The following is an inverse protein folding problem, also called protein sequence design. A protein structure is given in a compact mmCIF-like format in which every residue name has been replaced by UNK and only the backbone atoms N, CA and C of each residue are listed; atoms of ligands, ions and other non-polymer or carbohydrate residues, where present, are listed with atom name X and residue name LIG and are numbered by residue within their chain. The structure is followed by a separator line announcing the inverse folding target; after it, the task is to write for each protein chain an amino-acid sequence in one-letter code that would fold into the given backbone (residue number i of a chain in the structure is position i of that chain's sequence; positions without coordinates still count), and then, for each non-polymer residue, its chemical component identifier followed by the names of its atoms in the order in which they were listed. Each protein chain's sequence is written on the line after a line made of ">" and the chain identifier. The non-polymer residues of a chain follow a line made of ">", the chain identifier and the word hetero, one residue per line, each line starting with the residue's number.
data_IF_436829942658
#
_entry.id   IF_436829942658
#
_cell.length_a   1.000
_cell.length_b   1.000
_cell.length_c   1.000
_cell.angle_alpha   90.00
_cell.angle_beta   90.00
_cell.angle_gamma   90.00
#
_symmetry.space_group_name_H-M   'P 1'
#
loop_
_entity.id
_entity.type
_entity.pdbx_description
1 polymer ?
#
# COMPACT_ATOMS: atom_id res chain seq x y z
N UNK A 1 15.81 20.08 18.22
CA UNK A 1 15.32 19.57 17.73
C UNK A 1 14.79 20.23 16.78
N UNK A 2 14.50 20.11 16.22
CA UNK A 2 13.80 20.68 15.35
C UNK A 2 12.42 19.63 14.98
N UNK A 3 11.73 19.99 15.94
CA UNK A 3 11.12 19.44 15.63
C UNK A 3 10.13 19.55 14.97
N UNK A 4 9.89 20.88 15.34
CA UNK A 4 9.04 21.64 14.75
C UNK A 4 8.30 21.05 13.18
N UNK A 5 9.91 20.71 12.34
CA UNK A 5 9.63 20.74 11.40
C UNK A 5 9.24 19.23 10.63
N UNK A 6 9.31 18.26 11.93
CA UNK A 6 8.91 16.74 12.20
C UNK A 6 7.59 16.46 11.87
N UNK A 7 6.27 17.40 11.86
CA UNK A 7 5.53 17.01 11.73
C UNK A 7 4.99 16.58 10.20
N UNK A 8 5.83 16.72 9.15
CA UNK A 8 5.46 16.85 8.00
C UNK A 8 6.41 15.27 7.66
N UNK A 9 7.82 15.15 8.52
CA UNK A 9 8.19 13.93 8.45
C UNK A 9 7.98 13.00 9.38
N UNK A 10 6.75 12.84 9.66
CA UNK A 10 6.37 12.05 11.28
C UNK A 10 5.26 11.12 10.38
N UNK A 11 5.24 10.79 8.92
CA UNK A 11 4.93 9.80 8.40
C UNK A 11 5.67 8.68 8.71
N UNK A 12 5.21 7.34 8.98
CA UNK A 12 6.29 6.06 9.26
C UNK A 12 6.32 5.76 7.90
N UNK A 13 7.20 5.40 7.41
CA UNK A 13 8.09 4.48 6.51
C UNK A 13 8.86 3.44 6.82
N UNK A 14 8.44 2.01 7.07
CA UNK A 14 8.35 1.27 7.46
C UNK A 14 10.11 0.47 7.06
N UNK A 15 11.04 0.24 7.54
CA UNK A 15 12.38 0.51 7.07
C UNK A 15 12.51 -1.42 6.24
N UNK A 16 11.68 -2.05 6.49
CA UNK A 16 11.78 -3.70 6.15
C UNK A 16 10.85 -3.53 5.57
N UNK A 17 10.41 -2.76 4.56
CA UNK A 17 9.55 -2.74 3.78
C UNK A 17 10.20 -2.07 2.45
N UNK A 18 9.54 -2.62 1.17
CA UNK A 18 9.72 -2.09 -0.18
C UNK A 18 7.96 -1.19 -0.68
N UNK A 19 8.72 0.32 -1.41
CA UNK A 19 7.72 1.20 -1.81
C UNK A 19 7.76 1.51 -2.96
N UNK A 20 6.64 1.74 -4.00
CA UNK A 20 6.46 2.39 -5.14
C UNK A 20 6.29 4.07 -5.05
N UNK A 21 6.36 4.77 -6.29
CA UNK A 21 6.17 6.00 -6.40
C UNK A 21 4.72 6.29 -6.16
N UNK A 22 3.97 5.37 -6.30
CA UNK A 22 2.29 5.26 -5.95
C UNK A 22 1.98 5.31 -5.00
N UNK A 23 3.22 4.86 -3.86
CA UNK A 23 2.01 5.19 -2.61
C UNK A 23 1.70 3.51 -1.93
N UNK A 24 2.56 2.79 -2.32
CA UNK A 24 2.03 1.10 -2.23
C UNK A 24 3.63 0.93 -1.56
N UNK A 25 3.18 -0.27 -0.53
CA UNK A 25 4.10 -0.60 0.15
C UNK A 25 4.07 -2.55 -0.30
N UNK A 26 5.03 -2.83 -0.53
CA UNK A 26 5.49 -4.26 -0.76
C UNK A 26 6.24 -4.80 0.71
N UNK A 27 6.25 -6.35 1.27
CA UNK A 27 6.52 -6.92 2.03
C UNK A 27 7.49 -8.18 1.07
N UNK A 28 8.32 -8.66 0.71
CA UNK A 28 8.50 -9.38 -0.11
C UNK A 28 9.62 -10.62 0.76
N UNK A 29 9.56 -10.21 2.20
CA UNK A 29 10.03 -11.46 3.12
C UNK A 29 9.25 -12.32 3.43
N UNK A 30 7.63 -12.16 3.25
CA UNK A 30 7.00 -13.63 3.49
C UNK A 30 6.46 -13.98 2.01
N UNK A 31 5.91 -15.06 1.64
CA UNK A 31 5.75 -15.76 0.67
C UNK A 31 3.86 -16.23 1.05
N UNK A 32 2.83 -15.61 0.47
CA UNK A 32 3.22 -14.66 -0.95
C UNK A 32 3.61 -13.76 -0.01
N UNK A 33 3.82 -12.81 -1.12
CA UNK A 33 4.14 -10.99 -0.82
C UNK A 33 3.05 -10.27 -0.33
N UNK A 34 3.33 -9.57 0.74
CA UNK A 34 2.07 -8.91 1.40
C UNK A 34 1.89 -7.49 0.94
N UNK A 35 0.78 -6.71 0.24
CA UNK A 35 0.90 -5.80 -0.42
C UNK A 35 -0.44 -4.58 0.35
N UNK A 36 0.10 -3.02 0.49
CA UNK A 36 -1.15 -2.36 1.03
C UNK A 36 -0.59 -1.10 0.74
N UNK A 37 -0.94 0.02 1.13
CA UNK A 37 -1.03 1.34 0.73
C UNK A 37 0.26 2.26 2.16
N UNK A 38 0.70 2.82 2.22
CA UNK A 38 1.42 3.74 3.14
C UNK A 38 0.65 4.99 3.64
N UNK A 39 1.45 4.90 4.74
CA UNK A 39 0.34 6.00 5.22
C UNK A 39 0.45 7.75 4.83
N UNK A 40 1.31 7.85 4.00
CA UNK A 40 0.82 8.96 2.92
C UNK A 40 -0.19 8.97 2.33
N UNK A 41 -0.62 7.56 1.83
CA UNK A 41 -1.37 7.78 0.73
C UNK A 41 -2.80 7.35 1.94
N UNK A 42 -3.07 7.44 2.98
CA UNK A 42 -4.26 6.72 3.93
C UNK A 42 -4.60 8.15 4.10
N UNK A 43 -3.46 9.47 4.63
CA UNK A 43 -3.65 10.64 4.72
C UNK A 43 -4.08 11.45 3.68
N UNK A 44 -3.90 11.25 2.32
CA UNK A 44 -4.34 11.47 1.06
C UNK A 44 -5.79 10.85 1.19
N UNK A 45 -5.99 9.49 1.35
CA UNK A 45 -7.90 9.63 1.09
C UNK A 45 -8.52 10.18 2.16
N UNK A 46 -8.18 10.41 3.21
CA UNK A 46 -9.34 10.80 4.64
C UNK A 46 -9.75 9.74 4.84
N UNK A 47 -11.38 9.99 4.78
CA UNK A 47 -11.76 8.76 5.37
C UNK A 47 -12.90 8.04 4.07
N UNK A 48 -12.26 6.49 4.37
CA UNK A 48 -12.55 5.41 3.52
C UNK A 48 -13.78 5.24 3.69
N UNK A 49 -14.45 4.74 2.50
CA UNK A 49 -16.05 4.27 2.93
C UNK A 49 -15.93 2.68 2.11
N UNK A 50 -15.20 3.00 1.10
CA UNK A 50 -15.76 2.10 0.28
C UNK A 50 -14.41 1.32 -0.13
N UNK A 51 -14.06 0.08 0.20
CA UNK A 51 -12.84 -0.92 -0.49
C UNK A 51 -13.32 -1.92 -1.93
N UNK A 52 -12.82 -1.74 -2.84
CA UNK A 52 -13.17 -2.57 -3.85
C UNK A 52 -11.64 -3.38 -4.47
N UNK A 53 -11.86 -4.67 -3.60
CA UNK A 53 -10.68 -5.29 -3.16
C UNK A 53 -10.38 -6.64 -4.89
N UNK A 54 -9.43 -7.10 -5.40
CA UNK A 54 -9.47 -7.88 -6.49
C UNK A 54 -9.80 -9.00 -5.84
N UNK A 55 -10.15 -10.06 -7.26
CA UNK A 55 -10.48 -11.29 -7.00
C UNK A 55 -8.81 -12.01 -6.55
N UNK A 56 -9.32 -13.59 -5.64
CA UNK A 56 -7.98 -14.04 -5.55
C UNK A 56 -7.32 -14.93 -7.17
N UNK A 57 -6.83 -15.21 -7.62
CA UNK A 57 -6.46 -15.86 -8.53
C UNK A 57 -6.06 -15.07 -9.59
N UNK A 58 -6.41 -13.56 -9.35
CA UNK A 58 -6.21 -12.72 -10.89
C UNK A 58 -4.77 -12.57 -10.55
N UNK A 59 -4.37 -12.04 -11.83
CA UNK A 59 -3.00 -12.07 -12.73
C UNK A 59 -3.00 -10.86 -13.19
N UNK A 60 -1.77 -10.14 -12.00
CA UNK A 60 -1.63 -8.78 -12.11
C UNK A 60 -0.29 -8.80 -12.73
N UNK A 61 0.00 -7.25 -13.64
CA UNK A 61 1.25 -6.76 -14.20
C UNK A 61 1.48 -5.89 -13.31
N UNK A 62 2.92 -5.51 -13.72
CA UNK A 62 3.29 -4.25 -12.60
C UNK A 62 2.21 -2.95 -13.91
N UNK A 63 2.35 -2.02 -12.62
CA UNK A 63 1.14 -1.17 -13.72
C UNK A 63 -0.10 -1.45 -13.09
N UNK A 64 -0.73 -2.27 -13.11
CA UNK A 64 -2.26 -2.78 -12.94
C UNK A 64 -2.87 -2.14 -11.88
N UNK A 65 -3.91 -1.67 -11.96
CA UNK A 65 -5.17 -1.00 -11.41
C UNK A 65 -5.65 -2.15 -10.56
N UNK A 66 -5.50 -2.59 -9.24
CA UNK A 66 -5.72 -3.79 -8.99
C UNK A 66 -6.76 -3.48 -8.00
N UNK A 67 -6.97 -2.29 -7.15
CA UNK A 67 -8.02 -2.41 -5.89
C UNK A 67 -8.33 -1.03 -6.23
N UNK A 68 -9.72 -0.73 -4.96
CA UNK A 68 -10.35 1.08 -5.53
C UNK A 68 -10.09 1.19 -3.96
N UNK A 69 -10.30 2.18 -3.46
CA UNK A 69 -10.45 2.88 -2.39
C UNK A 69 -11.21 4.15 -2.10
N UNK A 70 -12.66 4.11 -1.98
CA UNK A 70 -13.38 5.13 -1.82
C UNK A 70 -13.53 6.09 -0.98
N UNK A 71 -13.47 7.30 -1.22
CA UNK A 71 -13.64 7.83 0.37
C UNK A 71 -14.99 9.13 0.29
N UNK A 72 -14.83 10.47 1.55
CA UNK A 72 -16.07 11.02 1.04
C UNK A 72 -15.71 12.17 0.22
N UNK A 73 -14.48 11.78 -0.76
CA UNK A 73 -13.81 13.21 -1.40
C UNK A 73 -13.52 12.88 -3.00
N UNK A 74 -13.18 10.82 -2.99
CA UNK A 74 -13.05 11.03 -4.33
C UNK A 74 -12.44 9.01 -4.49
N UNK A 75 -12.38 8.71 -5.40
CA UNK A 75 -11.77 7.58 -5.87
C UNK A 75 -10.20 6.86 -5.82
N UNK A 76 -9.62 6.34 -5.59
CA UNK A 76 -8.60 6.37 -6.07
C UNK A 76 -7.96 4.86 -6.51
N UNK A 77 -7.10 4.26 -6.96
CA UNK A 77 -6.84 3.13 -7.48
C UNK A 77 -5.52 2.92 -7.02
N UNK A 78 -5.45 1.63 -6.59
CA UNK A 78 -4.11 1.03 -5.94
C UNK A 78 -3.65 0.24 -7.46
N UNK A 79 -2.02 0.89 -7.82
CA UNK A 79 -1.63 0.49 -8.88
C UNK A 79 -0.51 -0.52 -8.34
N UNK A 80 -0.55 -1.33 -8.76
CA UNK A 80 0.63 -2.71 -8.18
C UNK A 80 1.56 -2.32 -8.80
N UNK A 81 2.63 -2.19 -7.67
CA UNK A 81 4.02 -1.93 -8.24
C UNK A 81 4.87 -3.20 -8.69
N UNK A 82 4.03 -4.94 -8.58
CA UNK A 82 4.59 -5.80 -8.75
C UNK A 82 3.95 -7.17 -9.99
N UNK A 83 4.36 -7.62 -10.23
CA UNK A 83 3.48 -8.64 -11.38
C UNK A 83 3.53 -9.77 -10.48
N UNK A 84 2.42 -10.65 -10.55
CA UNK A 84 1.97 -12.06 -9.96
C UNK A 84 1.00 -12.83 -9.90
N UNK A 85 0.65 -13.18 -8.99
CA UNK A 85 -1.03 -13.79 -9.09
C UNK A 85 -1.59 -13.70 -7.60
N UNK A 86 -2.90 -12.89 -7.57
CA UNK A 86 -3.25 -12.74 -6.20
C UNK A 86 -4.00 -13.89 -5.43
N UNK A 87 -3.51 -14.38 -3.96
CA UNK A 87 -3.49 -15.21 -3.84
C UNK A 87 -4.45 -15.07 -2.17
N UNK A 88 -4.39 -14.27 -2.00
CA UNK A 88 -5.07 -13.49 -0.39
C UNK A 88 -5.75 -11.94 -0.79
N UNK A 89 -7.15 -11.74 -0.66
CA UNK A 89 -7.30 -10.95 -0.31
C UNK A 89 -7.59 -10.26 1.28
N UNK A 90 -7.70 -8.96 1.89
CA UNK A 90 -7.81 -8.53 3.15
C UNK A 90 -9.71 -8.25 3.48
N UNK A 91 -10.39 -9.07 3.40
CA UNK A 91 -12.04 -8.87 3.60
C UNK A 91 -12.43 -8.22 4.54
N UNK A 92 -11.39 -8.41 5.74
CA UNK A 92 -11.83 -7.46 7.07
C UNK A 92 -11.86 -5.92 6.76
N UNK A 93 -10.46 -5.75 5.63
CA UNK A 93 -10.22 -4.31 5.24
C UNK A 93 -11.71 -3.67 4.15
N UNK A 94 -12.38 -4.83 3.57
CA UNK A 94 -13.66 -4.69 2.96
C UNK A 94 -14.58 -4.17 4.01
N UNK A 95 -15.22 -4.60 5.07
CA UNK A 95 -15.98 -4.68 5.91
C UNK A 95 -15.89 -3.78 6.47
N UNK A 96 -14.31 -3.02 7.05
CA UNK A 96 -14.14 -2.10 7.99
C UNK A 96 -13.14 -1.49 7.20
N UNK A 97 -13.19 -0.36 6.54
CA UNK A 97 -12.01 0.42 5.85
C UNK A 97 -11.33 0.95 6.61
N UNK A 98 -11.86 1.37 8.04
CA UNK A 98 -11.04 2.29 8.92
C UNK A 98 -9.66 1.44 9.07
N UNK A 99 -9.50 0.22 9.46
CA UNK A 99 -8.73 -0.62 9.74
C UNK A 99 -7.44 -0.30 8.87
N UNK A 100 -7.86 0.15 7.72
CA UNK A 100 -6.60 0.30 6.56
C UNK A 100 -5.76 1.98 6.85
N UNK A 101 -6.57 2.91 7.35
CA UNK A 101 -6.29 4.41 7.78
C UNK A 101 -5.44 4.08 9.17
N UNK A 102 -5.88 3.53 9.75
CA UNK A 102 -5.87 2.70 11.05
C UNK A 102 -4.18 2.27 11.32
N UNK A 103 -3.96 1.31 10.29
CA UNK A 103 -3.05 0.65 10.69
C UNK A 103 -2.46 -0.08 9.20
N UNK A 104 -2.25 0.78 8.74
CA UNK A 104 -1.87 0.68 6.82
C UNK A 104 -0.70 -0.43 6.69
N UNK A 105 -0.02 -0.36 7.58
CA UNK A 105 1.26 -1.23 7.61
C UNK A 105 1.17 -2.71 8.23
N UNK A 106 -0.42 -2.70 9.15
CA UNK A 106 -0.45 -4.11 9.92
C UNK A 106 -2.00 -4.61 9.29
N UNK A 107 -2.68 -4.75 10.26
CA UNK A 107 -3.99 -5.17 9.73
C UNK A 107 -4.70 -4.56 8.33
N UNK A 108 -4.23 -3.24 8.03
CA UNK A 108 -4.83 -2.80 6.86
C UNK A 108 -4.15 -3.17 5.48
N UNK A 109 -3.18 -4.49 5.32
CA UNK A 109 -2.89 -4.83 4.27
C UNK A 109 -3.63 -5.12 3.66
N UNK A 110 -3.59 -5.04 2.24
CA UNK A 110 -4.71 -5.09 0.80
C UNK A 110 -4.65 -6.35 0.27
N UNK A 111 -3.65 -7.04 -0.22
CA UNK A 111 -3.44 -8.15 -0.78
C UNK A 111 -2.33 -9.12 -0.61
N UNK A 112 -2.35 -10.17 -0.80
CA UNK A 112 -0.93 -11.12 -1.01
C UNK A 112 -0.84 -11.64 -2.23
N UNK A 113 0.19 -11.23 -2.77
CA UNK A 113 0.57 -12.19 -3.91
C UNK A 113 1.54 -13.08 -4.22
N UNK A 114 1.34 -13.65 -5.02
CA UNK A 114 2.89 -14.91 -5.79
C UNK A 114 3.31 -13.71 -6.53
N UNK A 115 5.24 -13.67 -6.17
CA UNK A 115 5.83 -12.39 -7.05
C UNK A 115 6.01 -13.57 -8.25
N UNK A 116 6.00 -13.15 -9.78
CA UNK A 116 6.49 -13.93 -11.00
C UNK A 116 7.66 -13.16 -11.10
N UNK A 117 8.21 -12.12 -10.15
CA UNK A 117 9.96 -11.62 -10.37
C UNK A 117 10.37 -11.69 -8.82
N UNK A 118 11.29 -12.44 -8.77
CA UNK A 118 11.96 -12.36 -7.85
C UNK A 118 12.23 -11.09 -7.31
N UNK A 119 12.95 -9.96 -7.97
CA UNK A 119 13.47 -8.76 -8.30
C UNK A 119 13.19 -7.50 -8.61
N UNK A 120 11.66 -7.40 -8.37
CA UNK A 120 10.74 -6.29 -8.61
C UNK A 120 11.76 -4.62 -7.90
N UNK A 121 11.38 -4.01 -9.23
CA UNK A 121 12.04 -2.43 -9.27
C UNK A 121 11.24 -1.99 -8.28
N UNK A 122 11.81 -1.85 -6.78
CA UNK A 122 10.93 -1.17 -5.90
C UNK A 122 12.04 -0.19 -5.33
N UNK A 123 11.59 0.99 -4.65
CA UNK A 123 12.29 2.23 -3.86
C UNK A 123 12.34 1.30 -2.83
N UNK A 124 13.75 1.81 -1.90
CA UNK A 124 13.96 1.74 -0.37
C UNK A 124 12.78 2.55 0.28
N UNK A 125 13.21 2.10 1.69
CA UNK A 125 12.44 3.25 2.60
C UNK A 125 13.02 4.47 2.89
N UNK A 126 14.22 4.59 2.27
CA UNK A 126 15.08 5.74 2.42
C UNK A 126 14.83 6.57 0.83
N UNK A 127 14.76 5.69 -0.14
CA UNK A 127 14.28 6.70 -1.10
C UNK A 127 12.91 7.08 -1.25
N UNK A 128 11.69 6.54 -0.56
CA UNK A 128 10.21 6.12 -0.65
C UNK A 128 10.29 7.94 0.55
N UNK A 129 11.01 7.98 1.79
CA UNK A 129 10.97 8.82 2.27
C UNK A 129 11.21 10.62 2.08
N UNK A 130 12.09 10.28 0.89
CA UNK A 130 12.36 11.50 0.32
C UNK A 130 11.47 11.89 -1.04
N UNK A 131 10.33 11.08 -1.37
CA UNK A 131 9.41 11.19 -2.16
C UNK A 131 8.37 12.24 -1.49
N UNK A 132 7.96 11.86 0.00
CA UNK A 132 7.09 11.99 1.06
C UNK A 132 6.99 13.45 1.76
N UNK A 133 8.47 13.74 1.99
CA UNK A 133 8.91 14.99 2.76
C UNK A 133 8.45 15.87 1.68
N UNK A 134 8.84 16.09 0.75
CA UNK A 134 8.59 17.41 -0.41
C UNK A 134 7.12 17.51 0.43
#
# INVERSE_FOLDING_TARGET
>A
MSEANDSKVNLDVPEHLEYSDEHVWVDSSVEPAMVGVTEYATEQFGELVYIDLPEVGTQVETGDEVAEFESSKAVTALVSPVAGTIRYVNNEAADDPSIVTDDPYGEGWIFKIELEDDEPDLLSADEYAKIVAD
#
